data_IF_423079530842
#
_entry.id   IF_423079530842
#
_cell.length_a   1.000
_cell.length_b   1.000
_cell.length_c   1.000
_cell.angle_alpha   90.00
_cell.angle_beta   90.00
_cell.angle_gamma   90.00
#
_symmetry.space_group_name_H-M   'P 1'
#
loop_
_entity.id
_entity.type
_entity.pdbx_description
1 polymer ?
#
# COMPACT_ATOMS: atom_id res chain seq x y z
N UNK A 1 13.61 -13.32 -5.48
CA UNK A 1 14.60 -12.78 -6.41
C UNK A 1 14.35 -11.36 -6.47
N UNK A 2 15.55 -10.86 -6.71
CA UNK A 2 15.53 -9.65 -7.24
C UNK A 2 15.86 -9.14 -8.46
N UNK A 3 15.03 -8.69 -9.82
CA UNK A 3 15.29 -8.64 -11.31
C UNK A 3 15.61 -7.00 -11.16
N UNK A 4 16.77 -6.36 -10.92
CA UNK A 4 16.98 -5.00 -10.88
C UNK A 4 17.01 -4.23 -12.32
N UNK A 5 17.46 -5.11 -13.19
CA UNK A 5 17.08 -4.50 -14.70
C UNK A 5 15.55 -4.30 -15.03
N UNK A 6 14.83 -5.08 -14.27
CA UNK A 6 12.95 -4.47 -14.61
C UNK A 6 12.24 -3.74 -13.45
N UNK A 7 13.12 -3.57 -12.55
CA UNK A 7 12.47 -2.84 -11.55
C UNK A 7 11.78 -4.09 -10.63
N UNK A 8 11.60 -5.66 -10.71
CA UNK A 8 10.50 -5.60 -10.10
C UNK A 8 11.82 -7.24 -9.33
N UNK A 9 10.75 -7.72 -8.29
CA UNK A 9 11.32 -8.60 -7.38
C UNK A 9 10.11 -9.88 -7.94
N UNK A 10 10.56 -11.35 -7.72
CA UNK A 10 9.80 -12.50 -7.94
C UNK A 10 10.06 -12.93 -6.77
N UNK A 11 8.79 -13.55 -5.94
CA UNK A 11 8.18 -14.06 -4.68
C UNK A 11 8.33 -15.72 -4.94
N UNK A 12 8.90 -16.53 -4.63
CA UNK A 12 8.76 -17.80 -4.92
C UNK A 12 7.60 -18.29 -3.44
N UNK A 13 6.52 -19.13 -4.42
CA UNK A 13 5.77 -19.46 -3.34
C UNK A 13 5.13 -21.10 -4.01
N UNK A 14 3.78 -21.21 -3.21
CA UNK A 14 3.10 -22.43 -3.94
C UNK A 14 1.79 -22.12 -3.74
N UNK A 15 0.58 -22.54 -4.71
CA UNK A 15 -0.95 -22.68 -4.87
C UNK A 15 -1.00 -23.97 -4.47
N UNK A 16 -1.45 -23.97 -2.93
CA UNK A 16 -2.24 -25.01 -1.93
C UNK A 16 -3.40 -24.99 -2.59
N UNK A 17 -4.14 -26.17 -2.49
CA UNK A 17 -5.15 -26.45 -2.20
C UNK A 17 -5.91 -27.81 -1.74
N UNK A 18 -6.84 -28.38 -1.11
CA UNK A 18 -7.55 -28.94 -0.45
C UNK A 18 -8.58 -29.57 -1.44
N UNK A 19 -8.40 -30.53 -1.64
CA UNK A 19 -9.91 -30.77 -2.09
C UNK A 19 -10.79 -32.34 -1.95
N UNK A 20 -11.81 -32.79 -1.60
CA UNK A 20 -12.21 -33.96 -1.87
C UNK A 20 -12.41 -34.76 -3.01
N UNK A 21 -11.36 -35.75 -3.20
CA UNK A 21 -11.66 -36.36 -4.27
C UNK A 21 -11.93 -37.64 -4.56
N UNK A 22 -13.57 -38.45 -4.97
CA UNK A 22 -13.94 -39.52 -4.37
C UNK A 22 -13.62 -40.09 -2.87
N UNK A 23 -13.26 -40.98 -2.44
CA UNK A 23 -13.00 -41.49 -1.30
C UNK A 23 -11.81 -40.57 -0.17
N UNK A 24 -10.96 -39.75 -0.94
CA UNK A 24 -10.03 -39.30 -0.10
C UNK A 24 -9.80 -37.91 -0.10
N UNK A 25 -9.25 -37.23 0.78
CA UNK A 25 -8.71 -35.66 0.92
C UNK A 25 -7.47 -35.80 0.31
N UNK A 26 -7.48 -34.74 -0.90
CA UNK A 26 -6.38 -34.76 -1.24
C UNK A 26 -5.75 -33.13 -1.37
N UNK A 27 -4.59 -32.92 -1.39
CA UNK A 27 -4.00 -31.87 -0.97
C UNK A 27 -2.75 -31.67 -2.33
N UNK A 28 -3.05 -30.33 -3.31
CA UNK A 28 -2.66 -30.28 -4.36
C UNK A 28 -1.44 -29.04 -3.91
N UNK A 29 -0.08 -28.93 -4.25
CA UNK A 29 0.94 -28.03 -4.52
C UNK A 29 1.43 -27.73 -5.56
N UNK A 30 1.52 -26.65 -6.34
CA UNK A 30 2.25 -26.12 -7.64
C UNK A 30 2.73 -25.25 -6.91
N UNK A 31 4.30 -25.20 -7.13
CA UNK A 31 4.93 -23.84 -7.68
C UNK A 31 4.29 -22.50 -8.14
N UNK A 32 4.38 -22.01 -7.73
CA UNK A 32 3.82 -20.19 -8.00
C UNK A 32 4.88 -19.45 -8.18
N UNK A 33 4.85 -17.85 -8.26
CA UNK A 33 5.39 -16.91 -8.57
C UNK A 33 4.70 -16.12 -8.30
N UNK A 34 4.65 -14.83 -7.49
CA UNK A 34 3.92 -13.50 -7.33
C UNK A 34 5.33 -12.44 -7.79
N UNK A 35 5.08 -11.87 -8.77
CA UNK A 35 5.72 -10.67 -9.58
C UNK A 35 4.96 -9.58 -8.62
N UNK A 36 6.37 -8.44 -8.07
CA UNK A 36 5.91 -7.57 -7.03
C UNK A 36 7.01 -6.25 -7.79
N UNK A 37 6.47 -5.10 -8.02
CA UNK A 37 6.82 -3.88 -8.75
C UNK A 37 7.92 -3.43 -7.84
N UNK A 38 8.79 -3.25 -7.63
CA UNK A 38 10.00 -2.30 -6.47
C UNK A 38 9.04 -0.70 -6.80
N UNK A 39 9.10 -0.58 -7.90
CA UNK A 39 8.50 1.08 -7.91
C UNK A 39 7.29 1.34 -6.86
N UNK A 40 7.67 2.19 -5.96
CA UNK A 40 6.89 2.69 -4.69
C UNK A 40 5.80 3.73 -5.17
N UNK A 41 4.67 4.09 -4.77
CA UNK A 41 3.87 4.90 -5.34
C UNK A 41 4.36 6.64 -5.46
N UNK A 42 5.49 6.76 -4.15
CA UNK A 42 6.06 7.90 -4.51
C UNK A 42 6.45 8.17 -5.83
N UNK A 43 7.47 7.24 -6.36
CA UNK A 43 8.38 7.04 -7.66
C UNK A 43 7.38 7.66 -9.15
N UNK A 44 6.00 6.44 -8.60
CA UNK A 44 4.85 6.95 -9.50
C UNK A 44 4.47 8.59 -9.56
N UNK A 45 4.15 8.89 -8.42
CA UNK A 45 3.43 10.59 -8.25
C UNK A 45 5.01 11.61 -8.99
N UNK A 46 6.22 11.08 -8.54
CA UNK A 46 7.12 11.59 -8.51
C UNK A 46 7.74 12.04 -10.19
N UNK A 47 7.27 10.90 -11.00
CA UNK A 47 7.52 11.03 -12.44
C UNK A 47 6.15 11.24 -13.32
N UNK A 48 4.64 10.90 -12.62
CA UNK A 48 3.18 11.62 -12.73
C UNK A 48 4.08 13.80 -12.51
N UNK A 49 4.37 14.01 -11.87
CA UNK A 49 4.69 14.96 -11.60
C UNK A 49 5.89 16.01 -12.12
N UNK A 50 6.89 15.26 -12.89
CA UNK A 50 7.74 15.70 -14.00
C UNK A 50 7.01 15.96 -15.55
N UNK A 51 5.95 14.47 -15.53
CA UNK A 51 5.17 15.08 -16.88
C UNK A 51 4.42 15.77 -16.99
N UNK A 52 3.85 16.32 -16.12
CA UNK A 52 2.55 17.02 -15.97
C UNK A 52 2.98 18.49 -16.53
N UNK A 53 2.55 18.97 -17.40
CA UNK A 53 2.69 20.66 -18.00
C UNK A 53 1.63 21.58 -17.42
N UNK A 54 1.09 21.23 -16.20
CA UNK A 54 -0.37 21.73 -15.29
C UNK A 54 0.03 21.04 -13.62
N UNK A 55 -1.08 21.04 -13.77
CA UNK A 55 -2.03 20.72 -11.71
C UNK A 55 -1.10 19.61 -12.01
N UNK A 56 0.01 19.19 -11.55
CA UNK A 56 0.36 18.18 -10.91
C UNK A 56 -0.46 17.08 -9.83
N UNK A 57 -1.38 17.72 -9.39
CA UNK A 57 -1.99 16.96 -8.52
C UNK A 57 -3.34 16.01 -9.23
N UNK A 58 -3.46 16.72 -9.78
CA UNK A 58 -4.47 16.22 -10.80
C UNK A 58 -3.79 14.96 -12.09
N UNK A 59 -3.21 14.66 -12.24
CA UNK A 59 -2.29 13.70 -12.89
C UNK A 59 -1.64 12.92 -11.78
N UNK A 60 -1.41 13.29 -10.54
CA UNK A 60 -1.04 12.27 -9.59
C UNK A 60 -2.34 10.98 -9.27
N UNK A 61 -3.65 11.78 -9.04
CA UNK A 61 -4.45 11.42 -8.69
C UNK A 61 -5.26 10.51 -9.72
N UNK A 62 -5.03 10.84 -11.47
CA UNK A 62 -5.23 9.92 -12.22
C UNK A 62 -4.39 8.76 -12.67
N UNK A 63 -2.82 8.80 -12.19
CA UNK A 63 -2.29 7.90 -12.08
C UNK A 63 -2.76 6.61 -10.48
N UNK A 64 -2.54 7.36 -9.47
CA UNK A 64 -3.13 6.56 -8.47
C UNK A 64 -4.38 6.21 -7.59
N UNK A 65 -5.35 6.84 -8.08
CA UNK A 65 -6.70 6.59 -7.89
C UNK A 65 -6.91 5.26 -8.46
N UNK A 66 -7.39 4.40 -7.98
CA UNK A 66 -8.02 2.72 -8.11
C UNK A 66 -7.09 2.09 -7.74
N UNK A 67 -5.65 2.00 -7.84
CA UNK A 67 -4.82 0.88 -7.55
C UNK A 67 -4.73 0.47 -6.44
N UNK A 68 -4.21 -1.17 -6.58
CA UNK A 68 -4.16 -1.69 -5.41
C UNK A 68 -2.93 -1.65 -4.68
N UNK A 69 -2.29 -1.51 -3.75
CA UNK A 69 -0.94 -0.89 -2.80
C UNK A 69 -0.78 -2.16 -1.82
N UNK A 70 0.27 -2.86 -2.00
CA UNK A 70 0.65 -3.25 -1.27
C UNK A 70 1.74 -2.35 -0.19
N UNK A 71 1.81 -2.71 1.14
CA UNK A 71 2.36 -2.50 2.70
C UNK A 71 3.41 -3.27 2.75
N UNK A 72 4.47 -2.69 2.12
CA UNK A 72 5.91 -3.93 2.60
C UNK A 72 6.05 -4.09 3.90
N UNK A 73 5.64 -3.53 4.65
CA UNK A 73 5.74 -3.50 6.61
C UNK A 73 4.86 -4.74 7.14
N UNK A 74 4.06 -5.18 6.69
CA UNK A 74 2.99 -5.61 6.88
C UNK A 74 2.38 -6.65 5.85
N UNK A 75 2.52 -6.65 4.83
CA UNK A 75 2.19 -7.43 3.49
C UNK A 75 0.51 -7.10 3.40
N UNK A 76 -0.18 -5.73 3.75
CA UNK A 76 -1.17 -5.63 3.60
C UNK A 76 -1.54 -4.89 2.23
N UNK A 77 -2.53 -5.00 2.09
CA UNK A 77 -3.40 -4.75 0.54
C UNK A 77 -4.33 -3.37 0.66
N UNK A 78 -4.02 -2.75 -0.16
CA UNK A 78 -5.22 -0.98 0.62
C UNK A 78 -5.85 -0.74 -1.46
N UNK A 79 -7.02 -0.37 -1.32
CA UNK A 79 -6.84 0.15 -2.47
C UNK A 79 -7.37 2.11 -2.21
N UNK A 80 -5.90 2.31 -2.82
CA UNK A 80 -6.45 4.09 -2.79
C UNK A 80 -7.29 4.79 -3.61
N UNK A 81 -8.15 5.00 -2.84
CA UNK A 81 -9.65 6.21 -3.10
C UNK A 81 -9.23 7.37 -3.23
N UNK A 82 -8.68 7.98 -2.42
CA UNK A 82 -7.61 9.69 -2.83
C UNK A 82 -6.72 9.61 -2.42
N UNK A 83 -6.06 10.93 -2.68
CA UNK A 83 -4.63 11.62 -1.83
C UNK A 83 -4.98 12.55 -1.25
N UNK A 84 -4.31 12.88 -0.36
CA UNK A 84 -4.74 14.28 0.67
C UNK A 84 -3.00 14.77 0.57
N UNK A 85 -3.15 16.29 0.15
CA UNK A 85 -2.07 16.96 0.09
C UNK A 85 -1.70 17.61 0.85
N UNK A 86 -2.68 17.77 1.27
CA UNK A 86 -2.81 18.76 2.94
C UNK A 86 -1.95 18.22 4.39
N UNK A 87 -2.05 16.97 3.76
CA UNK A 87 -1.63 15.93 5.29
C UNK A 87 -0.11 15.56 4.59
N UNK A 88 1.14 15.16 5.40
CA UNK A 88 1.60 14.58 5.19
C UNK A 88 2.56 13.90 6.62
N UNK A 89 3.87 12.96 6.00
CA UNK A 89 4.47 12.48 7.05
C UNK A 89 4.47 12.85 8.67
N UNK A 90 4.81 14.40 8.68
CA UNK A 90 5.07 15.16 9.65
C UNK A 90 3.51 15.49 10.77
N UNK A 91 2.34 15.65 9.98
CA UNK A 91 1.15 15.32 10.79
C UNK A 91 0.72 14.19 11.11
N UNK A 92 0.20 15.08 12.40
CA UNK A 92 -0.69 13.82 13.78
C UNK A 92 -1.81 12.99 13.37
N UNK A 93 -1.83 12.10 13.90
CA UNK A 93 -2.99 11.02 14.11
C UNK A 93 -3.39 10.90 15.31
N UNK A 94 -4.36 10.70 15.60
CA UNK A 94 -4.77 10.17 17.20
C UNK A 94 -4.89 8.52 17.12
N UNK A 95 -3.40 7.66 17.77
CA UNK A 95 -3.24 6.56 17.99
C UNK A 95 -4.65 5.58 19.00
N UNK A 96 -5.39 4.59 18.07
CA UNK A 96 -6.22 4.22 18.73
C UNK A 96 -5.35 3.37 19.99
N UNK A 97 -4.36 3.17 20.11
CA UNK A 97 -4.04 2.16 20.70
C UNK A 97 -3.57 3.08 22.73
N UNK A 98 -2.92 3.72 22.06
CA UNK A 98 -2.47 4.99 23.37
C UNK A 98 -3.62 6.03 23.28
N UNK A 99 -4.32 6.41 22.69
CA UNK A 99 -5.13 7.70 22.83
C UNK A 99 -4.48 8.96 22.94
N UNK A 100 -3.03 9.15 21.97
CA UNK A 100 -2.47 9.97 22.22
C UNK A 100 -1.90 10.31 20.56
N UNK A 101 -1.90 11.82 20.53
CA UNK A 101 -1.48 12.28 19.22
C UNK A 101 0.39 11.60 18.97
N UNK A 102 0.30 11.16 17.70
CA UNK A 102 1.36 10.46 17.18
C UNK A 102 1.48 11.62 15.81
N UNK A 103 2.95 11.39 15.29
CA UNK A 103 3.30 11.87 13.64
C UNK A 103 2.85 10.72 12.87
N UNK A 104 2.62 10.46 11.69
CA UNK A 104 3.03 9.51 10.83
C UNK A 104 4.44 8.84 10.93
N UNK A 105 5.36 9.80 11.08
CA UNK A 105 6.69 9.52 10.95
C UNK A 105 6.92 8.97 11.95
N UNK A 106 6.28 8.95 13.48
CA UNK A 106 6.84 8.79 14.66
C UNK A 106 6.27 7.29 14.83
N UNK A 107 5.14 7.27 14.05
CA UNK A 107 4.08 6.24 14.21
C UNK A 107 4.96 4.66 13.44
N UNK A 108 5.54 5.06 12.37
CA UNK A 108 6.34 3.96 11.69
C UNK A 108 7.20 3.60 12.28
N UNK A 109 8.80 5.04 12.62
CA UNK A 109 9.82 4.44 13.56
C UNK A 109 9.21 3.35 14.50
N UNK A 110 8.72 3.73 15.15
CA UNK A 110 8.61 3.28 16.48
C UNK A 110 8.03 1.83 16.45
N UNK A 111 6.73 1.79 15.78
CA UNK A 111 6.08 0.12 15.24
C UNK A 111 6.51 -0.72 14.68
N UNK A 112 7.27 -0.34 13.40
CA UNK A 112 7.95 -0.54 12.40
C UNK A 112 9.43 -0.45 12.29
N UNK A 113 10.42 0.10 12.63
CA UNK A 113 11.52 0.70 12.56
C UNK A 113 11.90 1.35 11.47
N UNK A 114 10.70 1.64 10.68
CA UNK A 114 10.70 2.41 9.55
C UNK A 114 11.36 3.75 9.82
N UNK A 115 12.33 4.26 8.80
CA UNK A 115 12.59 5.88 8.43
C UNK A 115 11.59 6.10 7.39
N UNK A 116 11.08 7.45 7.59
CA UNK A 116 10.60 7.99 6.36
C UNK A 116 11.15 8.94 5.98
N UNK A 117 12.08 9.48 4.49
CA UNK A 117 12.65 10.05 4.23
C UNK A 117 12.41 11.55 2.98
N UNK A 118 11.11 11.34 2.49
CA UNK A 118 10.12 12.49 2.38
C UNK A 118 9.70 12.53 2.80
N UNK A 119 9.32 13.81 4.01
CA UNK A 119 8.57 14.06 4.91
C UNK A 119 7.30 15.14 4.28
N UNK A 120 7.47 15.46 3.39
CA UNK A 120 6.96 16.29 2.79
C UNK A 120 6.08 15.93 1.64
N UNK A 121 6.13 14.07 1.10
CA UNK A 121 4.95 13.61 0.05
C UNK A 121 3.75 13.71 0.88
N UNK A 122 2.78 13.80 0.43
CA UNK A 122 1.10 14.00 0.17
C UNK A 122 1.06 12.43 1.17
N UNK A 123 -0.40 11.99 1.32
CA UNK A 123 -0.54 10.88 1.64
C UNK A 123 -1.67 10.17 1.03
N UNK A 124 -1.92 8.62 1.29
CA UNK A 124 -3.30 8.40 0.48
C UNK A 124 -3.92 7.65 1.33
N UNK A 125 -5.13 8.25 0.81
CA UNK A 125 -6.22 8.17 1.45
C UNK A 125 -7.00 6.73 0.98
N UNK A 126 -7.18 5.46 2.08
CA UNK A 126 -7.79 4.38 1.56
C UNK A 126 -9.18 4.21 2.61
N UNK A 127 -10.32 4.10 2.12
CA UNK A 127 -11.89 3.93 2.73
C UNK A 127 -11.76 2.16 2.94
N UNK A 128 -12.62 1.84 4.01
CA UNK A 128 -12.98 0.66 4.37
C UNK A 128 -13.99 0.23 3.07
N UNK A 129 -13.97 -1.18 2.76
CA UNK A 129 -15.05 -1.90 2.01
C UNK A 129 -15.69 -1.90 1.93
N UNK A 130 -16.82 -1.82 1.05
CA UNK A 130 -18.33 -1.40 1.28
C UNK A 130 -18.99 -2.22 1.95
N UNK A 131 -18.75 -3.69 2.47
CA UNK A 131 -19.27 -4.42 3.25
C UNK A 131 -18.62 -4.08 4.65
N UNK A 132 -17.61 -3.63 4.79
CA UNK A 132 -17.59 -2.86 6.17
C UNK A 132 -18.18 -1.66 6.22
N UNK A 133 -18.19 -0.57 5.27
CA UNK A 133 -19.03 0.41 5.56
C UNK A 133 -20.56 -0.15 6.33
N UNK A 134 -21.02 -0.66 5.18
CA UNK A 134 -23.19 -1.25 5.75
C UNK A 134 -22.94 -2.17 7.03
N UNK A 135 -21.59 -2.52 7.83
CA UNK A 135 -21.32 -3.22 8.97
C UNK A 135 -20.93 -1.80 10.19
N UNK A 136 -21.09 -0.36 9.90
CA UNK A 136 -20.58 0.86 10.59
C UNK A 136 -19.31 1.37 10.22
N UNK A 137 -18.40 0.54 9.89
CA UNK A 137 -17.05 1.15 9.84
C UNK A 137 -16.49 1.61 8.60
N UNK A 138 -16.73 2.72 8.81
CA UNK A 138 -16.38 3.52 7.72
C UNK A 138 -15.03 4.70 8.41
N UNK A 139 -13.93 4.12 8.57
CA UNK A 139 -12.86 3.78 8.52
C UNK A 139 -11.61 4.70 8.07
N UNK A 140 -11.40 5.31 7.83
CA UNK A 140 -10.36 6.68 6.91
C UNK A 140 -8.78 5.80 7.26
N UNK A 141 -8.35 5.42 6.41
CA UNK A 141 -6.47 5.16 7.02
C UNK A 141 -5.99 6.14 5.55
N UNK A 142 -5.28 6.66 6.52
CA UNK A 142 -3.62 7.39 5.70
C UNK A 142 -2.58 6.07 5.64
N UNK A 143 -2.14 6.53 4.41
CA UNK A 143 -0.88 5.37 4.29
C UNK A 143 -0.03 6.80 3.42
N UNK A 144 1.80 6.52 3.66
CA UNK A 144 2.53 6.78 3.35
C UNK A 144 2.92 6.70 1.72
N UNK A 145 3.16 7.14 0.78
CA UNK A 145 3.45 6.44 -0.62
C UNK A 145 4.72 5.77 -0.49
N UNK A 146 5.26 6.19 -0.34
CA UNK A 146 6.86 5.66 0.22
C UNK A 146 6.94 4.61 0.44
N UNK A 147 5.85 4.04 1.30
CA UNK A 147 6.20 2.71 1.69
C UNK A 147 4.77 1.71 0.93
N UNK A 148 4.55 2.12 -0.13
CA UNK A 148 3.21 1.54 -0.79
C UNK A 148 3.90 1.13 -1.96
N UNK A 149 3.48 -0.20 -2.57
CA UNK A 149 4.01 -0.46 -3.96
C UNK A 149 3.09 -1.00 -5.04
N UNK A 150 3.01 -0.53 -5.87
CA UNK A 150 1.76 -0.74 -6.82
C UNK A 150 1.54 -2.23 -7.39
N UNK A 151 0.10 -3.31 -6.56
CA UNK A 151 0.62 -4.57 -7.20
C UNK A 151 -0.30 -4.55 -8.20
#
# INVERSE_FOLDING_TARGET
VEVREFNFSVWPGYLTSIRQHENDVLMCAEINHKIMRQETILHIMTRARESARGNFQSACRAEVIGLTVLTDYNNNTYRIDDIDFDVNPTSTFESKKDKTQISYKDYYKNRYGITIREERQPLLVTRSKARSRRAGDDEIIYLVPELCRAT
#
